data_IF_552707758003
#
_entry.id   IF_552707758003
#
_cell.length_a   1.000
_cell.length_b   1.000
_cell.length_c   1.000
_cell.angle_alpha   90.00
_cell.angle_beta   90.00
_cell.angle_gamma   90.00
#
_symmetry.space_group_name_H-M   'P 1'
#
loop_
_entity.id
_entity.type
_entity.pdbx_description
1 polymer ?
#
# COMPACT_ATOMS: atom_id res chain seq x y z
N UNK A 1 1.60 -1.73 6.94
CA UNK A 1 2.43 -0.65 6.57
C UNK A 1 3.62 -0.21 7.52
N UNK A 2 4.50 0.35 7.40
CA UNK A 2 5.82 0.63 7.63
C UNK A 2 5.13 2.10 8.71
N UNK A 3 4.77 2.15 9.58
CA UNK A 3 4.53 3.51 10.26
C UNK A 3 5.17 4.42 11.27
N UNK A 4 5.95 5.14 10.66
CA UNK A 4 7.09 5.85 11.01
C UNK A 4 6.52 7.61 11.54
N UNK A 5 6.63 7.66 12.89
CA UNK A 5 6.44 9.10 14.20
C UNK A 5 7.68 9.84 13.95
N UNK A 6 8.05 10.70 13.88
CA UNK A 6 9.11 11.51 14.22
C UNK A 6 8.92 12.10 15.84
N UNK A 7 10.21 12.17 16.80
CA UNK A 7 10.25 12.46 17.61
C UNK A 7 10.22 14.33 17.53
N UNK A 8 10.37 15.29 18.28
CA UNK A 8 10.23 17.00 17.98
C UNK A 8 11.82 16.84 17.54
N UNK A 9 12.71 16.03 18.18
CA UNK A 9 14.20 16.27 17.56
C UNK A 9 14.29 15.82 16.09
N UNK A 10 13.84 14.96 15.68
CA UNK A 10 13.74 14.46 14.49
C UNK A 10 13.98 12.31 14.40
N UNK A 11 14.68 12.55 15.17
CA UNK A 11 15.03 11.13 15.96
C UNK A 11 13.24 10.34 15.50
N UNK A 12 13.47 8.78 15.76
CA UNK A 12 12.11 8.00 15.80
C UNK A 12 11.23 8.10 16.93
N UNK A 13 10.45 8.52 16.82
CA UNK A 13 9.75 8.40 18.13
C UNK A 13 8.52 6.64 17.97
N UNK A 14 8.17 6.61 16.89
CA UNK A 14 7.75 5.47 16.84
C UNK A 14 8.25 4.84 15.15
N UNK A 15 8.67 3.45 15.09
CA UNK A 15 9.09 2.66 14.07
C UNK A 15 8.52 1.43 13.87
N UNK A 16 7.29 0.92 13.39
CA UNK A 16 6.21 0.23 13.26
C UNK A 16 6.12 -0.37 12.53
N UNK A 17 6.05 -1.83 12.40
CA UNK A 17 5.50 -2.61 11.47
C UNK A 17 3.56 -3.14 11.67
N UNK A 18 2.97 -2.64 11.14
CA UNK A 18 1.91 -2.80 11.37
C UNK A 18 0.59 -3.60 10.39
N UNK A 19 -0.07 -4.40 10.69
CA UNK A 19 -0.85 -4.88 10.19
C UNK A 19 -2.56 -4.25 10.24
N UNK A 20 -2.90 -4.69 9.43
CA UNK A 20 -4.60 -4.00 9.21
C UNK A 20 -5.75 -5.07 7.92
N UNK A 21 -6.44 -5.20 8.72
CA UNK A 21 -7.66 -5.88 7.69
C UNK A 21 -8.57 -5.11 7.06
N UNK A 22 -9.04 -5.65 5.70
CA UNK A 22 -10.38 -4.86 5.35
C UNK A 22 -11.04 -6.50 5.93
N UNK A 23 -12.05 -5.35 6.41
CA UNK A 23 -13.44 -6.61 6.53
C UNK A 23 -14.63 -6.45 5.74
N UNK A 24 -15.92 -6.99 6.13
CA UNK A 24 -16.97 -6.94 5.38
C UNK A 24 -17.07 -6.74 4.23
N UNK A 25 -15.94 -7.56 3.23
CA UNK A 25 -15.78 -7.19 1.92
C UNK A 25 -17.02 -7.83 0.93
N UNK A 26 -17.62 -7.18 0.06
CA UNK A 26 -18.72 -7.36 -0.73
C UNK A 26 -18.35 -7.21 -2.30
N UNK A 27 -18.03 -8.38 -2.50
CA UNK A 27 -17.35 -8.22 -4.27
C UNK A 27 -18.64 -7.80 -4.77
N UNK A 28 -19.07 -6.74 -5.60
CA UNK A 28 -20.26 -6.28 -6.70
C UNK A 28 -20.07 -6.83 -8.36
N UNK A 29 -18.78 -6.81 -8.66
CA UNK A 29 -18.35 -7.18 -10.14
C UNK A 29 -16.89 -7.44 -9.90
N UNK A 30 -16.11 -8.74 -10.73
CA UNK A 30 -15.00 -8.14 -10.85
C UNK A 30 -14.82 -8.52 -12.85
N UNK A 31 -13.76 -8.05 -13.46
CA UNK A 31 -13.07 -8.14 -14.51
C UNK A 31 -11.75 -8.18 -15.21
N UNK A 32 -11.54 -9.05 -15.95
CA UNK A 32 -9.95 -9.26 -16.61
C UNK A 32 -10.26 -8.72 -17.95
N UNK A 33 -8.89 -8.17 -18.40
CA UNK A 33 -8.72 -8.02 -20.03
C UNK A 33 -7.14 -7.84 -20.10
N UNK A 34 -7.17 -7.00 -21.13
CA UNK A 34 -5.96 -6.51 -21.43
C UNK A 34 -5.31 -5.29 -21.14
N UNK A 35 -4.52 -4.88 -20.37
CA UNK A 35 -3.75 -3.51 -19.82
C UNK A 35 -2.35 -3.59 -20.62
N UNK A 36 -2.24 -2.03 -20.42
CA UNK A 36 -1.17 -1.34 -20.47
C UNK A 36 -0.49 -0.30 -18.98
N UNK A 37 0.67 -0.58 -18.44
CA UNK A 37 0.99 0.48 -17.68
C UNK A 37 2.83 1.12 -18.00
N UNK A 38 2.91 2.86 -17.92
CA UNK A 38 3.44 3.27 -18.03
C UNK A 38 3.54 4.18 -16.62
N UNK A 39 4.82 4.16 -16.41
CA UNK A 39 5.58 5.75 -15.28
C UNK A 39 6.21 6.43 -15.56
N UNK A 40 6.10 7.52 -15.52
CA UNK A 40 6.91 9.12 -15.99
C UNK A 40 7.71 9.35 -14.37
N UNK A 41 8.51 9.70 -14.44
CA UNK A 41 9.83 10.26 -13.30
C UNK A 41 9.08 11.01 -12.29
N UNK A 42 9.24 11.70 -11.61
CA UNK A 42 8.89 12.75 -10.56
C UNK A 42 9.70 12.61 -9.30
N UNK A 43 10.16 13.38 -9.30
CA UNK A 43 11.11 14.02 -7.83
C UNK A 43 10.93 13.49 -6.74
N UNK A 44 9.20 14.04 -6.41
CA UNK A 44 8.60 13.73 -5.38
C UNK A 44 7.61 12.73 -5.40
N UNK A 45 7.50 11.80 -6.48
CA UNK A 45 6.13 10.63 -6.76
C UNK A 45 7.52 9.47 -7.36
N UNK A 46 8.31 8.94 -6.56
CA UNK A 46 9.29 7.81 -7.79
C UNK A 46 8.87 7.01 -8.12
N UNK A 47 7.69 6.60 -8.52
CA UNK A 47 6.87 5.35 -9.02
C UNK A 47 7.36 4.68 -9.76
N UNK A 48 8.15 5.52 -11.27
CA UNK A 48 9.02 4.66 -12.12
C UNK A 48 10.55 4.54 -11.59
N UNK A 49 11.12 4.42 -10.41
CA UNK A 49 12.00 3.77 -9.70
C UNK A 49 11.79 2.26 -9.57
N UNK A 50 10.49 1.66 -9.40
CA UNK A 50 10.64 0.46 -10.02
C UNK A 50 9.65 0.22 -11.57
N UNK A 51 10.56 -0.42 -12.44
CA UNK A 51 10.13 -0.07 -13.40
C UNK A 51 9.51 -1.11 -14.27
N UNK A 52 8.45 -1.18 -14.80
CA UNK A 52 7.78 -2.14 -15.19
C UNK A 52 8.21 -2.63 -16.62
N UNK A 53 9.23 -3.96 -15.91
CA UNK A 53 9.28 -4.52 -16.98
C UNK A 53 8.75 -5.80 -18.07
N UNK A 54 7.54 -5.87 -17.54
CA UNK A 54 6.56 -6.45 -18.24
C UNK A 54 5.02 -6.32 -17.36
N UNK A 55 4.23 -6.38 -17.90
CA UNK A 55 2.26 -6.51 -17.30
C UNK A 55 2.00 -7.86 -17.19
N UNK A 56 1.76 -8.51 -16.48
CA UNK A 56 1.56 -9.51 -15.70
C UNK A 56 0.03 -10.41 -15.79
N UNK A 57 -0.49 -9.22 -15.65
CA UNK A 57 -2.11 -9.38 -15.39
C UNK A 57 -2.52 -8.08 -14.85
N UNK A 58 -3.98 -7.98 -15.05
CA UNK A 58 -5.07 -6.60 -14.83
C UNK A 58 -6.75 -7.17 -14.30
N UNK A 59 -6.70 -6.19 -13.08
CA UNK A 59 -7.82 -6.74 -12.77
C UNK A 59 -8.87 -5.84 -12.31
N UNK A 60 -10.11 -5.28 -13.05
CA UNK A 60 -10.55 -4.13 -12.20
C UNK A 60 -11.65 -4.85 -11.57
N UNK A 61 -12.26 -4.31 -10.10
CA UNK A 61 -12.77 -4.70 -9.08
C UNK A 61 -13.82 -3.41 -8.64
N UNK A 62 -15.60 -3.84 -8.20
CA UNK A 62 -16.16 -3.22 -7.73
C UNK A 62 -16.35 -3.46 -6.56
N UNK A 63 -16.17 -3.38 -5.15
CA UNK A 63 -16.91 -3.82 -3.89
C UNK A 63 -16.81 -2.66 -2.56
N UNK A 64 -17.53 -3.46 -2.06
CA UNK A 64 -18.06 -2.58 -0.68
C UNK A 64 -16.88 -3.24 0.05
N UNK A 65 -16.14 -2.58 1.30
CA UNK A 65 -15.16 -2.62 1.74
C UNK A 65 -15.01 -1.80 3.31
N UNK A 66 -14.93 -2.45 4.31
CA UNK A 66 -14.63 -1.64 5.95
C UNK A 66 -12.99 -1.52 5.99
N UNK A 67 -12.54 -0.66 6.17
CA UNK A 67 -11.17 -0.74 6.84
C UNK A 67 -10.95 -0.53 8.61
N UNK A 68 -10.19 -1.98 8.89
CA UNK A 68 -10.13 -2.33 10.26
C UNK A 68 -9.09 -1.39 10.93
N UNK A 69 -9.16 -1.07 11.92
CA UNK A 69 -7.98 -0.43 13.04
C UNK A 69 -6.57 -1.63 13.17
N UNK A 70 -5.47 -0.51 12.44
CA UNK A 70 -4.24 -1.98 12.48
C UNK A 70 -4.10 -2.61 13.87
N UNK A 71 -2.97 -3.28 13.86
CA UNK A 71 -2.25 -3.24 15.43
C UNK A 71 -1.02 -3.81 14.95
N UNK A 72 0.34 -3.61 15.53
CA UNK A 72 1.40 -3.71 16.23
C UNK A 72 1.96 -5.17 15.96
N UNK A 73 2.62 -5.52 14.93
CA UNK A 73 3.16 -7.10 14.61
C UNK A 73 4.68 -7.22 14.79
N UNK A 74 5.31 -6.02 14.74
CA UNK A 74 6.67 -5.54 15.16
C UNK A 74 6.94 -4.17 15.63
N UNK A 75 7.88 -4.21 16.28
CA UNK A 75 8.17 -2.01 16.54
C UNK A 75 9.96 -2.55 16.68
N UNK A 76 10.36 -1.73 15.65
CA UNK A 76 11.79 -1.84 15.52
C UNK A 76 12.79 -1.03 16.85
N UNK A 77 12.07 -0.72 17.71
CA UNK A 77 12.68 0.41 19.05
C UNK A 77 12.26 -0.65 20.26
N UNK A 78 12.16 -2.06 19.91
CA UNK A 78 12.45 -2.54 21.12
C UNK A 78 13.52 -2.69 21.61
#
# INVERSE_FOLDING_TARGET
LLKIIPHVDGSPRLCQLVRYHLSDIVVKGGWTGPAALELQPHALAPVASLPVLEVLSATHLIADITLDLGEVVHDYLA
#
